data_IF_379750687104
#
_entry.id   IF_379750687104
#
_cell.length_a   1.000
_cell.length_b   1.000
_cell.length_c   1.000
_cell.angle_alpha   90.00
_cell.angle_beta   90.00
_cell.angle_gamma   90.00
#
_symmetry.space_group_name_H-M   'P 1'
#
loop_
_entity.id
_entity.type
_entity.pdbx_description
1 polymer ?
#
# COMPACT_ATOMS: atom_id res chain seq x y z
N UNK A 1 15.20 1.39 -11.43
CA UNK A 1 14.31 0.80 -10.49
C UNK A 1 13.64 0.25 -11.69
N UNK A 2 13.85 -1.06 -12.21
CA UNK A 2 13.12 -1.26 -13.50
C UNK A 2 11.32 -1.94 -12.48
N UNK A 3 10.50 -1.64 -13.80
CA UNK A 3 8.99 -1.93 -12.99
C UNK A 3 9.23 -3.58 -13.07
N UNK A 4 8.40 -4.56 -12.25
CA UNK A 4 8.44 -6.06 -12.44
C UNK A 4 8.49 -6.31 -13.41
N UNK A 5 9.08 -6.94 -14.06
CA UNK A 5 8.43 -7.72 -15.69
C UNK A 5 7.27 -8.41 -15.65
N UNK A 6 6.46 -9.04 -14.48
CA UNK A 6 5.10 -9.05 -14.36
C UNK A 6 4.03 -7.38 -14.85
N UNK A 7 4.64 -6.72 -13.62
CA UNK A 7 3.86 -5.28 -14.47
C UNK A 7 3.99 -4.76 -15.95
N UNK A 8 5.33 -5.01 -16.45
CA UNK A 8 5.36 -4.77 -17.76
C UNK A 8 5.00 -6.10 -18.58
N UNK A 9 4.93 -7.21 -18.33
CA UNK A 9 4.22 -8.17 -19.35
C UNK A 9 2.35 -7.92 -19.13
N UNK A 10 1.91 -7.46 -17.93
CA UNK A 10 0.57 -6.96 -17.55
C UNK A 10 0.13 -5.88 -18.32
N UNK A 11 1.17 -5.21 -18.33
CA UNK A 11 0.43 -3.32 -19.45
C UNK A 11 0.99 -3.57 -20.57
N UNK A 12 1.67 -4.54 -21.48
CA UNK A 12 1.70 -4.82 -22.48
C UNK A 12 1.33 -5.48 -23.78
N UNK A 13 -0.05 -6.43 -22.28
CA UNK A 13 -0.82 -7.16 -23.11
C UNK A 13 -2.26 -6.80 -23.20
N UNK A 14 -3.03 -5.73 -22.64
CA UNK A 14 -4.09 -4.53 -22.97
C UNK A 14 -4.54 -4.55 -24.09
N UNK A 15 -5.58 -5.09 -24.68
CA UNK A 15 -6.47 -4.34 -26.14
C UNK A 15 -6.52 -2.86 -25.48
N UNK A 16 -6.17 -1.98 -26.71
CA UNK A 16 -6.32 -0.64 -27.30
C UNK A 16 -7.67 -0.34 -26.62
N UNK A 17 -8.84 -0.92 -27.12
CA UNK A 17 -10.43 -0.34 -25.88
C UNK A 17 -10.77 -0.70 -24.76
N UNK A 18 -10.29 -1.84 -24.55
CA UNK A 18 -9.67 -1.61 -22.70
C UNK A 18 -8.68 -0.58 -21.72
N UNK A 19 -7.48 -0.24 -22.79
CA UNK A 19 -6.80 0.67 -21.78
C UNK A 19 -7.87 1.86 -21.96
N UNK A 20 -8.54 2.21 -23.24
CA UNK A 20 -9.20 3.44 -23.77
C UNK A 20 -10.20 3.41 -22.66
N UNK A 21 -11.84 3.07 -22.18
CA UNK A 21 -12.13 2.12 -21.22
C UNK A 21 -11.28 2.73 -20.01
N UNK A 22 -10.31 1.67 -19.47
CA UNK A 22 -10.00 2.44 -18.44
C UNK A 22 -9.35 3.50 -17.88
N UNK A 23 -8.78 4.29 -19.09
CA UNK A 23 -8.73 6.08 -18.90
C UNK A 23 -10.14 6.74 -18.90
N UNK A 24 -10.79 6.34 -19.57
CA UNK A 24 -12.17 7.16 -19.07
C UNK A 24 -12.55 6.81 -17.64
N UNK A 25 -12.77 5.47 -16.91
CA UNK A 25 -13.03 5.25 -15.97
C UNK A 25 -12.30 6.25 -14.55
N UNK A 26 -10.81 6.41 -14.96
CA UNK A 26 -9.89 7.18 -14.26
C UNK A 26 -10.50 8.81 -14.26
N UNK A 27 -10.46 9.17 -15.40
CA UNK A 27 -10.75 10.76 -15.61
C UNK A 27 -11.94 11.12 -14.83
N UNK A 28 -13.34 9.94 -14.81
CA UNK A 28 -14.67 10.65 -14.77
C UNK A 28 -14.66 10.14 -13.30
N UNK A 29 -14.01 9.40 -12.22
CA UNK A 29 -14.20 9.58 -10.97
C UNK A 29 -15.48 8.93 -10.77
N UNK A 30 -16.51 8.16 -10.79
CA UNK A 30 -17.80 8.57 -11.22
C UNK A 30 -18.29 8.35 -9.46
N UNK A 31 -17.80 7.97 -8.42
CA UNK A 31 -18.55 7.98 -7.30
C UNK A 31 -17.94 9.08 -6.81
N UNK A 32 -17.25 10.08 -6.93
CA UNK A 32 -16.26 10.93 -5.67
C UNK A 32 -17.42 11.61 -5.38
N UNK A 33 -18.48 12.11 -6.24
CA UNK A 33 -19.34 13.29 -6.04
C UNK A 33 -20.55 12.75 -4.83
N UNK A 34 -21.29 11.26 -5.17
CA UNK A 34 -22.07 10.55 -4.54
C UNK A 34 -22.04 10.38 -2.92
N UNK A 35 -20.53 9.73 -2.76
CA UNK A 35 -20.23 8.56 -1.62
C UNK A 35 -19.31 8.98 -1.10
N UNK A 36 -18.28 10.11 -1.52
CA UNK A 36 -16.77 10.36 -1.33
C UNK A 36 -15.98 9.38 -1.44
N UNK A 37 -16.05 7.92 -2.27
CA UNK A 37 -15.34 6.77 -3.05
C UNK A 37 -15.01 7.33 -4.21
N UNK A 38 -14.02 7.09 -4.50
CA UNK A 38 -13.65 7.48 -5.79
C UNK A 38 -13.86 6.31 -7.51
N UNK A 39 -13.82 5.34 -7.01
CA UNK A 39 -14.50 4.02 -7.68
C UNK A 39 -14.88 2.74 -6.61
N UNK A 40 -15.52 1.84 -7.65
CA UNK A 40 -16.30 0.78 -6.90
C UNK A 40 -15.04 -0.51 -7.40
N UNK A 41 -15.23 -1.55 -6.25
CA UNK A 41 -14.59 -2.45 -6.12
C UNK A 41 -14.75 -3.57 -7.86
N UNK A 42 -15.51 -3.16 -8.78
CA UNK A 42 -15.49 -3.38 -10.16
C UNK A 42 -14.92 -3.05 -10.89
N UNK A 43 -14.69 -1.86 -10.83
CA UNK A 43 -13.79 -0.38 -11.27
C UNK A 43 -12.55 -0.89 -10.94
N UNK A 44 -12.13 -0.97 -9.80
CA UNK A 44 -10.58 -1.57 -9.19
C UNK A 44 -10.30 -2.80 -9.88
N UNK A 45 -11.20 -3.38 -10.59
CA UNK A 45 -10.55 -5.09 -10.91
C UNK A 45 -10.61 -4.72 -12.40
N UNK A 46 -11.15 -3.69 -13.08
CA UNK A 46 -11.03 -3.23 -14.41
C UNK A 46 -9.54 -3.25 -14.99
N UNK A 47 -9.04 -3.71 -15.89
CA UNK A 47 -7.46 -4.18 -16.34
C UNK A 47 -6.77 -2.52 -16.79
N UNK A 48 -7.91 -2.06 -17.58
CA UNK A 48 -7.35 -0.66 -18.08
C UNK A 48 -7.47 0.68 -16.98
N UNK A 49 -8.20 0.35 -15.92
CA UNK A 49 -8.24 1.12 -14.73
C UNK A 49 -6.55 0.95 -13.94
N UNK A 50 -6.55 -0.51 -13.85
CA UNK A 50 -5.25 -0.84 -13.17
C UNK A 50 -4.13 -0.58 -13.95
N UNK A 51 -4.47 -0.18 -15.34
CA UNK A 51 -3.21 0.17 -16.17
C UNK A 51 -2.91 1.62 -15.89
N UNK A 52 -3.92 2.40 -15.57
CA UNK A 52 -3.88 3.98 -15.25
C UNK A 52 -3.57 3.90 -14.35
N UNK A 53 -3.72 3.34 -13.28
CA UNK A 53 -3.33 3.32 -11.94
C UNK A 53 -2.17 3.39 -11.62
N UNK A 54 -1.79 1.98 -11.84
CA UNK A 54 -0.40 1.89 -11.41
C UNK A 54 0.67 2.25 -12.16
N UNK A 55 0.23 3.14 -13.41
CA UNK A 55 0.96 4.40 -14.08
C UNK A 55 1.35 5.97 -13.78
N UNK A 56 0.00 5.79 -13.07
CA UNK A 56 0.53 7.20 -12.73
C UNK A 56 0.51 7.25 -11.01
N UNK A 57 -0.44 6.40 -10.14
CA UNK A 57 0.37 5.97 -8.73
C UNK A 57 1.52 5.69 -8.46
N UNK A 58 2.30 4.67 -9.00
CA UNK A 58 3.49 4.18 -8.44
C UNK A 58 4.56 5.22 -8.31
N UNK A 59 4.84 5.89 -9.27
CA UNK A 59 5.61 7.34 -8.49
C UNK A 59 5.17 8.20 -7.26
N UNK A 60 3.91 8.83 -7.73
CA UNK A 60 3.21 9.44 -6.96
C UNK A 60 3.39 8.82 -5.06
N UNK A 61 2.89 7.36 -5.17
CA UNK A 61 2.77 6.90 -3.56
C UNK A 61 3.79 6.47 -3.45
N UNK A 62 4.98 5.81 -4.23
CA UNK A 62 6.33 5.69 -3.64
C UNK A 62 7.02 6.87 -3.29
N UNK A 63 6.93 8.08 -3.83
CA UNK A 63 7.89 8.68 -3.65
C UNK A 63 7.36 9.87 -2.10
N UNK A 64 5.94 9.79 -2.56
CA UNK A 64 5.45 10.71 -1.05
C UNK A 64 5.62 9.80 0.28
N UNK A 65 5.39 8.31 0.22
CA UNK A 65 5.71 6.93 0.88
C UNK A 65 7.66 7.40 1.68
N UNK A 66 8.30 7.53 0.46
CA UNK A 66 10.02 7.46 1.14
C UNK A 66 10.07 8.76 1.50
N UNK A 67 9.43 9.92 1.08
CA UNK A 67 9.83 11.13 2.03
C UNK A 67 8.61 11.38 2.88
N UNK A 68 7.49 10.47 3.17
CA UNK A 68 7.17 10.20 4.47
C UNK A 68 7.96 9.53 5.60
N UNK A 69 8.85 8.42 5.41
CA UNK A 69 9.63 7.56 6.22
C UNK A 69 10.62 8.03 6.20
N UNK A 70 11.57 9.44 5.34
CA UNK A 70 12.66 9.91 5.89
C UNK A 70 12.42 11.17 6.94
N UNK A 71 11.12 11.49 6.68
CA UNK A 71 10.83 13.06 7.93
C UNK A 71 10.54 12.10 9.09
N UNK A 72 10.14 10.60 9.21
CA UNK A 72 10.06 10.61 10.50
C UNK A 72 11.12 10.22 10.95
N UNK A 73 12.20 9.42 10.52
CA UNK A 73 13.03 9.20 10.75
C UNK A 73 13.85 10.39 11.45
N UNK A 74 13.68 11.18 10.42
CA UNK A 74 14.65 12.43 11.03
C UNK A 74 14.15 13.22 11.92
N UNK A 75 12.94 13.09 12.25
CA UNK A 75 12.00 13.17 13.55
C UNK A 75 12.45 12.17 15.00
N UNK A 76 13.48 11.31 14.68
CA UNK A 76 13.39 10.30 15.39
C UNK A 76 12.34 8.86 16.38
N UNK A 77 11.27 9.04 14.85
CA UNK A 77 10.72 8.05 15.27
C UNK A 77 11.03 6.90 14.78
N UNK A 78 12.39 6.36 14.89
CA UNK A 78 12.92 4.79 14.50
C UNK A 78 14.04 4.98 15.65
N UNK A 79 14.51 5.63 16.53
CA UNK A 79 15.31 5.55 17.27
C UNK A 79 15.62 4.75 18.03
N UNK A 80 14.57 3.79 18.95
CA UNK A 80 14.63 2.10 19.35
C UNK A 80 14.96 1.21 18.49
N UNK A 81 14.77 1.30 16.82
CA UNK A 81 14.73 0.60 15.63
C UNK A 81 16.30 0.25 15.42
N UNK A 82 17.10 1.78 15.73
CA UNK A 82 18.37 2.12 15.40
C UNK A 82 19.60 1.87 16.70
N UNK A 83 19.11 1.77 17.82
CA UNK A 83 19.46 1.90 18.78
C UNK A 83 19.76 0.50 18.72
N UNK A 84 18.70 -0.84 18.90
CA UNK A 84 19.26 -2.34 18.52
C UNK A 84 20.26 -2.88 17.40
N UNK A 85 20.14 -1.91 16.41
CA UNK A 85 20.79 -2.63 15.51
C UNK A 85 22.57 -2.37 15.94
N UNK A 86 22.79 -1.99 16.99
CA UNK A 86 24.32 -2.17 17.43
C UNK A 86 24.03 -3.51 18.34
N UNK A 87 23.50 -3.98 18.51
CA UNK A 87 23.33 -4.44 19.79
C UNK A 87 23.28 -6.28 19.11
N UNK A 88 22.37 -6.22 18.32
CA UNK A 88 22.36 -7.75 17.39
C UNK A 88 20.94 -7.70 16.81
N UNK A 89 20.84 -8.13 15.22
CA UNK A 89 19.48 -8.19 14.79
C UNK A 89 18.52 -8.79 15.75
N UNK A 90 17.71 -7.77 15.87
CA UNK A 90 16.29 -8.30 16.15
C UNK A 90 15.60 -9.33 16.38
N UNK A 91 15.38 -10.27 17.04
CA UNK A 91 15.09 -11.58 16.83
C UNK A 91 13.56 -11.60 16.49
N UNK A 92 12.92 -10.11 16.70
CA UNK A 92 11.53 -10.13 16.12
C UNK A 92 11.49 -9.38 14.77
N UNK A 93 10.97 -9.58 13.43
CA UNK A 93 10.68 -9.20 12.35
C UNK A 93 9.62 -7.52 12.50
N UNK A 94 10.02 -6.48 11.84
CA UNK A 94 10.15 -5.20 11.89
C UNK A 94 8.72 -5.01 11.32
N UNK A 95 6.98 -5.46 12.20
CA UNK A 95 6.34 -5.43 10.89
C UNK A 95 4.95 -4.32 10.56
N UNK A 96 4.94 -4.15 9.30
CA UNK A 96 4.48 -2.97 8.71
C UNK A 96 3.38 -3.25 7.95
N UNK A 97 2.16 -2.83 8.07
CA UNK A 97 1.22 -2.84 7.29
C UNK A 97 0.77 -1.13 6.72
N UNK A 98 0.46 -1.86 5.44
CA UNK A 98 -0.28 -0.65 4.75
C UNK A 98 -1.94 -0.77 4.85
N UNK A 99 -2.86 0.26 5.52
CA UNK A 99 -4.50 0.54 5.34
C UNK A 99 -5.23 1.06 4.30
N UNK A 100 -5.56 0.23 3.30
CA UNK A 100 -5.81 0.27 2.54
C UNK A 100 -4.93 0.71 1.30
N UNK A 101 -3.38 -0.08 1.27
CA UNK A 101 -2.31 -0.53 0.71
C UNK A 101 -2.48 -0.37 -1.16
N UNK A 102 -3.77 -0.94 -1.73
CA UNK A 102 -3.91 -1.48 -3.09
C UNK A 102 -2.60 -2.17 -3.36
N UNK A 103 -1.78 -1.87 -4.58
CA UNK A 103 -0.73 -2.15 -5.25
C UNK A 103 0.54 -2.71 -3.99
N UNK A 104 0.18 -1.66 -2.66
CA UNK A 104 1.45 -1.78 -2.33
C UNK A 104 2.69 -1.00 -2.32
N UNK A 105 2.49 0.54 -3.51
CA UNK A 105 3.60 1.29 -3.81
C UNK A 105 4.22 1.68 -2.51
N UNK A 106 3.44 2.35 -1.51
CA UNK A 106 3.91 2.63 -1.04
C UNK A 106 5.04 2.07 0.49
N UNK A 107 4.38 0.22 0.69
CA UNK A 107 5.16 -0.34 1.25
C UNK A 107 6.20 -0.69 0.65
N UNK A 108 6.30 -0.94 -0.76
CA UNK A 108 7.67 -0.69 -1.54
C UNK A 108 8.72 0.36 -1.23
N UNK A 109 8.02 1.76 -0.89
CA UNK A 109 9.25 3.06 -0.30
C UNK A 109 9.62 2.73 1.14
N UNK A 110 8.61 1.60 1.70
CA UNK A 110 9.11 1.59 3.25
C UNK A 110 9.94 0.99 3.48
N UNK A 111 10.24 -0.39 2.63
CA UNK A 111 11.18 -1.93 1.93
C UNK A 111 12.39 -1.05 1.51
N UNK A 112 12.61 -0.11 0.76
CA UNK A 112 13.81 0.50 0.10
C UNK A 112 14.52 1.62 0.74
N UNK A 113 13.50 2.23 1.70
CA UNK A 113 14.00 3.06 2.94
C UNK A 113 14.96 2.42 4.43
N UNK A 114 13.92 1.08 4.42
CA UNK A 114 14.65 0.85 5.73
C UNK A 114 15.82 -0.24 4.96
N UNK A 115 15.86 -1.01 3.55
CA UNK A 115 17.24 -1.32 3.30
C UNK A 115 18.57 -0.07 3.68
N UNK A 116 18.10 1.42 3.39
CA UNK A 116 18.95 1.89 3.15
C UNK A 116 18.99 2.45 4.51
N UNK A 117 18.02 2.91 5.35
CA UNK A 117 18.75 2.95 6.51
C UNK A 117 18.37 2.53 7.67
N UNK A 118 17.95 1.23 7.83
CA UNK A 118 17.62 0.17 8.72
C UNK A 118 18.37 -1.27 8.47
N UNK A 119 19.50 -1.39 8.20
CA UNK A 119 19.81 -2.75 7.29
C UNK A 119 19.84 -3.67 8.38
N UNK A 120 19.53 -4.21 9.84
CA UNK A 120 19.29 -4.64 10.35
C UNK A 120 18.26 -5.38 10.77
N UNK A 121 17.47 -4.46 10.35
CA UNK A 121 15.98 -4.81 10.90
C UNK A 121 15.36 -5.70 9.58
N UNK A 122 14.58 -6.74 10.43
CA UNK A 122 13.99 -8.50 9.35
C UNK A 122 12.59 -7.30 9.03
N UNK A 123 12.24 -7.17 7.86
CA UNK A 123 11.50 -5.98 7.42
C UNK A 123 10.30 -7.30 7.17
N UNK A 124 9.05 -7.19 7.44
CA UNK A 124 7.87 -7.65 6.75
C UNK A 124 6.86 -7.09 6.77
N UNK A 125 6.11 -6.91 5.43
CA UNK A 125 5.10 -6.13 4.47
C UNK A 125 4.05 -6.92 5.05
N UNK A 126 2.95 -5.97 5.02
CA UNK A 126 1.13 -6.59 3.99
C UNK A 126 0.90 -5.80 3.84
N UNK A 127 -0.22 -5.51 2.57
CA UNK A 127 -1.36 -4.69 2.21
C UNK A 127 -2.25 -5.18 2.62
N UNK A 128 -2.96 -4.64 2.98
CA UNK A 128 -4.26 -5.09 3.43
C UNK A 128 -5.60 -3.54 2.75
N UNK A 129 -6.56 -4.40 1.72
CA UNK A 129 -7.35 -3.80 0.69
C UNK A 129 -8.56 -4.74 0.63
N UNK A 130 -9.94 -3.70 0.89
CA UNK A 130 -10.78 -4.68 0.07
C UNK A 130 -10.96 -4.88 -1.27
N UNK A 131 -9.84 -4.22 -2.12
CA UNK A 131 -9.89 -4.62 -3.80
C UNK A 131 -9.00 -5.50 -3.74
N UNK A 132 -9.01 -6.72 -3.80
CA UNK A 132 -8.64 -8.39 -3.91
C UNK A 132 -7.92 -8.71 -5.18
N UNK A 133 -8.27 -7.52 -6.31
CA UNK A 133 -7.68 -7.46 -7.63
C UNK A 133 -6.28 -7.04 -7.60
N UNK A 134 -5.80 -6.27 -6.29
CA UNK A 134 -4.41 -5.45 -6.41
C UNK A 134 -3.45 -6.95 -5.66
N UNK A 135 -4.01 -8.18 -5.05
CA UNK A 135 -2.67 -8.93 -4.45
C UNK A 135 -1.89 -9.81 -5.49
N UNK A 136 -2.29 -9.79 -7.27
CA UNK A 136 -0.81 -10.05 -7.94
C UNK A 136 0.27 -8.91 -7.82
N UNK A 137 -0.21 -7.24 -7.47
CA UNK A 137 0.98 -6.50 -7.70
C UNK A 137 1.34 -6.63 -6.59
N UNK A 138 0.93 -6.72 -5.77
CA UNK A 138 1.78 -6.40 -4.36
C UNK A 138 2.30 -7.84 -4.10
N UNK A 139 2.14 -9.12 -4.43
CA UNK A 139 2.67 -10.10 -3.89
C UNK A 139 4.17 -9.79 -5.32
N UNK A 140 3.75 -9.14 -6.50
CA UNK A 140 5.25 -9.06 -7.04
C UNK A 140 6.21 -8.55 -6.97
N UNK A 141 5.59 -7.17 -6.05
CA UNK A 141 6.68 -6.75 -5.11
C UNK A 141 7.32 -7.38 -3.94
N UNK A 142 6.67 -8.66 -3.21
CA UNK A 142 7.46 -8.90 -2.47
C UNK A 142 6.41 -8.43 -1.40
N UNK A 143 5.31 -8.24 -1.26
CA UNK A 143 4.27 -7.77 -0.22
C UNK A 143 3.34 -8.53 0.05
N UNK A 144 3.25 -9.32 1.21
CA UNK A 144 1.92 -9.96 1.35
C UNK A 144 0.58 -9.05 1.57
N UNK A 145 -0.15 -9.80 0.87
CA UNK A 145 -1.47 -9.15 0.53
C UNK A 145 -2.78 -10.10 1.31
N UNK A 146 -3.86 -9.44 2.34
CA UNK A 146 -4.62 -9.61 2.78
C UNK A 146 -5.94 -8.72 2.45
N UNK A 147 -7.08 -9.60 2.91
CA UNK A 147 -8.81 -8.44 2.02
C UNK A 147 -9.21 -8.11 3.73
N UNK A 148 -9.43 -6.64 4.00
CA UNK A 148 -9.93 -6.28 5.32
C UNK A 148 -10.40 -5.33 4.93
N UNK A 149 -11.99 -4.65 6.20
CA UNK A 149 -11.99 -3.59 5.64
C UNK A 149 -11.68 -2.77 6.92
N UNK A 150 -11.63 -1.73 5.91
CA UNK A 150 -10.65 -0.23 7.44
C UNK A 150 -11.80 -0.34 8.52
N UNK A 151 -13.19 -0.69 8.05
CA UNK A 151 -13.67 -0.49 9.30
C UNK A 151 -14.14 -1.75 10.40
N UNK A 152 -13.18 -2.69 9.94
CA UNK A 152 -12.98 -3.66 10.75
C UNK A 152 -11.93 -3.75 11.74
N UNK A 153 -12.33 -2.92 12.93
CA UNK A 153 -10.69 -2.69 13.89
C UNK A 153 -10.45 -3.89 14.29
N UNK A 154 -11.18 -4.93 15.23
CA UNK A 154 -11.04 -6.11 15.70
C UNK A 154 -10.24 -6.92 14.78
N UNK A 155 -10.89 -6.98 13.69
CA UNK A 155 -9.69 -7.86 12.59
C UNK A 155 -8.49 -7.77 12.68
N UNK A 156 -7.92 -6.76 12.41
CA UNK A 156 -6.49 -6.07 11.70
C UNK A 156 -5.51 -6.94 12.35
N UNK A 157 -5.35 -7.31 13.14
CA UNK A 157 -4.41 -8.27 13.35
C UNK A 157 -4.05 -9.75 12.83
N UNK A 158 -5.34 -9.94 12.69
CA UNK A 158 -5.99 -11.59 12.05
C UNK A 158 -5.58 -11.26 10.52
N UNK A 159 -6.17 -10.30 9.78
CA UNK A 159 -6.04 -9.84 8.43
C UNK A 159 -4.49 -9.99 8.30
N UNK A 160 -3.69 -8.88 8.84
CA UNK A 160 -2.14 -8.68 8.97
C UNK A 160 -1.35 -9.55 8.86
N UNK A 161 -2.00 -10.86 9.87
CA UNK A 161 -1.80 -12.55 10.06
C UNK A 161 -0.03 -12.17 10.92
N UNK A 162 -0.27 -11.43 11.98
CA UNK A 162 0.52 -11.05 12.85
C UNK A 162 -0.39 -10.74 14.65
N UNK A 163 0.61 -11.14 15.63
CA UNK A 163 0.70 -10.39 16.53
C UNK A 163 0.57 -8.73 17.13
N UNK A 164 1.07 -8.10 16.46
CA UNK A 164 1.87 -6.75 16.60
C UNK A 164 2.20 -6.19 15.11
N UNK A 165 1.70 -5.21 15.21
CA UNK A 165 2.22 -4.04 14.08
C UNK A 165 3.07 -3.09 14.34
N UNK A 166 4.00 -2.54 13.95
CA UNK A 166 4.92 -1.94 14.52
C UNK A 166 5.37 -0.50 13.44
N UNK A 167 4.49 -0.54 12.94
CA UNK A 167 4.31 0.26 11.76
C UNK A 167 3.20 0.50 10.65
N UNK A 168 1.91 1.14 10.87
CA UNK A 168 0.87 1.26 10.18
C UNK A 168 0.98 2.08 8.98
N UNK A 169 0.55 2.53 7.97
CA UNK A 169 0.53 3.13 6.91
C UNK A 169 -0.28 3.25 6.23
N UNK A 170 -1.02 4.61 6.40
CA UNK A 170 -2.30 5.48 5.73
C UNK A 170 -1.71 6.25 4.78
N UNK A 171 -2.41 6.05 3.59
CA UNK A 171 -2.18 7.05 2.59
C UNK A 171 -3.66 7.08 1.69
N UNK A 172 -4.42 8.67 2.01
CA UNK A 172 -5.53 8.89 1.20
C UNK A 172 -6.16 8.41 1.66
N UNK A 173 -6.69 7.12 2.55
CA UNK A 173 -7.65 6.25 3.06
C UNK A 173 -8.44 6.92 4.15
N UNK A 174 -7.33 7.69 5.13
CA UNK A 174 -7.47 8.70 6.00
C UNK A 174 -8.86 9.46 5.72
N UNK A 175 -9.07 10.13 4.48
CA UNK A 175 -10.04 11.22 4.38
C UNK A 175 -11.40 11.04 3.93
N UNK A 176 -11.02 9.65 3.04
CA UNK A 176 -12.23 8.68 2.24
C UNK A 176 -13.14 7.81 3.00
N UNK A 177 -12.15 7.29 4.21
CA UNK A 177 -13.11 6.13 4.39
C UNK A 177 -12.83 6.26 6.21
N UNK A 178 -11.67 6.85 6.95
CA UNK A 178 -11.31 6.78 8.25
C UNK A 178 -11.51 7.95 9.08
N UNK A 179 -12.37 9.20 8.44
CA UNK A 179 -12.50 10.14 8.83
C UNK A 179 -14.12 10.52 8.07
N UNK A 180 -15.17 9.63 8.83
CA UNK A 180 -16.68 9.37 9.25
C UNK A 180 -16.94 9.39 10.59
N UNK A 181 -18.22 9.05 10.79
CA UNK A 181 -18.43 8.60 12.29
C UNK A 181 -18.37 7.26 12.90
N UNK A 182 -17.66 6.73 11.65
CA UNK A 182 -17.77 5.06 12.12
C UNK A 182 -16.46 4.76 11.71
N UNK A 183 -15.40 5.60 11.98
CA UNK A 183 -14.31 5.07 12.36
C UNK A 183 -13.77 4.24 13.58
N UNK A 184 -12.86 3.01 13.18
CA UNK A 184 -13.02 1.98 13.84
C UNK A 184 -11.49 2.56 14.86
N UNK A 185 -11.75 2.33 16.34
CA UNK A 185 -10.56 2.56 17.28
C UNK A 185 -9.66 0.93 17.22
N UNK A 186 -8.52 1.94 16.29
CA UNK A 186 -7.46 0.48 16.44
C UNK A 186 -6.18 0.68 16.83
#
# INVERSE_FOLDING_TARGET
TKASPLLEQCLAAIDDNVRAEGEQIYAQKPNLGANGVTWSQENYAHLGLQYNYLRLKSMQRYTEGYACMQRAFNAGAFAELTADAEAAPSSHPFRVASLGGGPGFELLAVKDFCAAHLPTADVSLTSLDLATSWRPCAESLGISFSEWDVNDGEGLMEAAGVERIDLAVISYVLYHYMSNEHCAEW
#
